data_IF_139598639965
#
_entry.id   IF_139598639965
#
_cell.length_a   1.000
_cell.length_b   1.000
_cell.length_c   1.000
_cell.angle_alpha   90.00
_cell.angle_beta   90.00
_cell.angle_gamma   90.00
#
_symmetry.space_group_name_H-M   'P 1'
#
loop_
_entity.id
_entity.type
_entity.pdbx_description
1 polymer ?
#
# COMPACT_ATOMS: atom_id res chain seq x y z
N UNK A 1 5.32 10.04 6.53
CA UNK A 1 5.24 10.39 5.02
C UNK A 1 6.37 11.75 5.28
N UNK A 2 6.70 11.67 3.94
CA UNK A 2 7.77 13.34 3.70
C UNK A 2 7.58 13.25 2.38
N UNK A 3 6.90 15.06 2.24
CA UNK A 3 7.05 15.65 0.90
C UNK A 3 8.75 16.10 0.68
N UNK A 4 9.23 15.25 -0.83
CA UNK A 4 10.62 15.60 -1.17
C UNK A 4 11.07 16.58 -2.14
N UNK A 5 9.58 17.14 -2.53
CA UNK A 5 9.58 18.22 -3.59
C UNK A 5 9.60 19.43 -3.28
N UNK A 6 10.28 20.41 -3.82
CA UNK A 6 11.02 21.92 -3.78
C UNK A 6 9.48 22.72 -4.08
N UNK A 7 8.33 22.05 -4.36
CA UNK A 7 7.16 23.07 -4.40
C UNK A 7 6.36 22.69 -3.52
N UNK A 8 5.54 23.54 -2.88
CA UNK A 8 4.42 23.24 -2.11
C UNK A 8 3.31 22.12 -2.33
N UNK A 9 3.14 21.24 -1.61
CA UNK A 9 1.89 20.65 -1.91
C UNK A 9 0.83 20.93 -1.41
N UNK A 10 -0.59 20.72 -1.27
CA UNK A 10 -1.53 20.50 -0.20
C UNK A 10 -1.87 19.17 -0.24
N UNK A 11 -1.21 18.23 0.15
CA UNK A 11 -0.72 16.81 0.90
C UNK A 11 -2.29 16.56 1.73
N UNK A 12 -2.88 15.66 1.35
CA UNK A 12 -4.77 15.23 2.04
C UNK A 12 -3.87 13.86 1.99
N UNK A 13 -4.34 12.98 2.98
CA UNK A 13 -3.92 12.03 3.43
C UNK A 13 -5.31 11.00 4.00
N UNK A 14 -5.93 9.93 3.69
CA UNK A 14 -6.75 9.33 3.92
C UNK A 14 -6.69 8.13 4.07
N UNK A 15 -7.66 7.56 5.34
CA UNK A 15 -7.49 6.29 5.58
C UNK A 15 -8.10 5.68 4.88
N UNK A 16 -8.17 4.78 3.78
CA UNK A 16 -9.18 3.45 2.92
C UNK A 16 -9.29 2.14 3.70
N UNK A 17 -10.92 2.18 3.14
CA UNK A 17 -11.56 1.26 3.88
C UNK A 17 -12.14 0.55 2.20
N UNK A 18 -11.99 -0.87 2.36
CA UNK A 18 -13.19 -1.08 0.83
C UNK A 18 -14.65 -0.45 0.57
N UNK A 19 -15.48 -0.59 2.02
CA UNK A 19 -16.54 0.06 1.88
C UNK A 19 -16.52 1.36 1.74
N UNK A 20 -16.02 2.61 2.51
CA UNK A 20 -15.59 3.65 3.05
C UNK A 20 -14.37 4.62 2.57
N UNK A 21 -14.49 5.54 2.19
CA UNK A 21 -13.21 6.75 2.00
C UNK A 21 -13.54 6.89 3.39
N UNK A 22 -13.24 6.56 3.96
CA UNK A 22 -12.74 7.74 5.70
C UNK A 22 -12.32 8.90 5.65
N UNK A 23 -12.73 9.93 5.01
CA UNK A 23 -12.37 11.24 5.26
C UNK A 23 -11.61 11.65 6.99
N UNK A 24 -10.82 10.97 7.38
CA UNK A 24 -9.97 11.51 8.39
C UNK A 24 -8.91 12.22 7.79
N UNK A 25 -8.76 13.61 8.40
CA UNK A 25 -7.29 14.38 8.08
C UNK A 25 -7.64 15.45 6.88
N UNK A 26 -8.48 16.19 7.26
CA UNK A 26 -8.32 17.69 6.67
C UNK A 26 -6.58 18.28 7.18
N UNK A 27 -5.81 17.71 7.11
CA UNK A 27 -4.49 18.37 7.70
C UNK A 27 -4.54 19.41 6.91
N UNK A 28 -3.67 20.38 7.65
CA UNK A 28 -2.94 21.56 7.09
C UNK A 28 -2.25 21.31 5.55
N UNK A 29 -2.31 22.16 4.60
CA UNK A 29 -1.08 21.80 3.60
C UNK A 29 0.16 21.43 4.07
N UNK A 30 1.08 20.57 3.59
CA UNK A 30 2.33 20.90 4.15
C UNK A 30 2.75 21.92 2.98
N UNK A 31 2.95 23.32 3.38
CA UNK A 31 3.25 24.13 2.51
C UNK A 31 4.72 24.50 2.63
N UNK A 32 5.39 23.36 2.77
CA UNK A 32 7.08 24.24 2.61
C UNK A 32 7.50 22.42 2.15
N UNK A 33 8.55 22.50 1.43
CA UNK A 33 9.08 20.91 1.16
C UNK A 33 9.98 20.69 2.35
N UNK A 34 10.13 19.17 2.23
CA UNK A 34 10.57 18.61 3.81
C UNK A 34 9.86 18.54 4.75
N UNK A 35 8.92 18.19 4.65
CA UNK A 35 7.48 18.64 5.71
C UNK A 35 7.18 16.88 6.05
N UNK A 36 7.46 16.47 7.18
CA UNK A 36 7.07 14.99 7.29
C UNK A 36 6.01 15.20 8.61
N UNK A 37 5.16 13.96 8.39
CA UNK A 37 3.99 13.60 9.09
C UNK A 37 3.87 12.29 9.25
N UNK A 38 3.22 12.23 10.66
CA UNK A 38 2.55 10.70 10.83
C UNK A 38 1.20 9.79 10.95
N UNK A 39 0.83 9.42 9.78
CA UNK A 39 -0.27 8.01 9.83
C UNK A 39 -0.53 7.18 11.13
N UNK A 40 -1.68 7.83 11.62
CA UNK A 40 -2.09 6.60 12.79
C UNK A 40 -3.24 6.43 12.37
N UNK A 41 -3.21 4.84 11.80
CA UNK A 41 -4.31 3.86 11.25
C UNK A 41 -5.73 3.73 12.48
N UNK A 42 -6.48 3.75 12.37
CA UNK A 42 -7.58 3.78 12.51
C UNK A 42 -8.31 2.10 12.81
N UNK A 43 -8.43 1.48 13.68
CA UNK A 43 -8.93 0.00 13.68
C UNK A 43 -7.81 -0.72 13.08
N UNK A 44 -8.74 -1.93 12.20
CA UNK A 44 -8.14 -2.63 11.47
C UNK A 44 -7.75 -2.31 9.89
N UNK A 45 -7.60 -0.78 9.87
CA UNK A 45 -7.19 -0.03 8.43
C UNK A 45 -5.88 -0.30 8.34
N UNK A 46 -5.53 -0.34 7.02
CA UNK A 46 -4.46 -1.14 6.27
C UNK A 46 -3.97 -0.05 5.10
N UNK A 47 -4.52 0.58 4.64
CA UNK A 47 -4.87 1.16 3.33
C UNK A 47 -4.45 2.63 3.55
N UNK A 48 -3.48 3.15 2.83
CA UNK A 48 -4.10 4.89 2.94
C UNK A 48 -3.77 5.29 1.09
N UNK A 49 -4.23 6.41 1.46
CA UNK A 49 -4.18 7.33 -0.21
C UNK A 49 -3.34 8.72 0.46
N UNK A 50 -2.72 9.23 -0.34
CA UNK A 50 -2.28 10.62 -0.24
C UNK A 50 -2.37 10.80 -1.51
N UNK A 51 -3.06 12.55 -1.50
CA UNK A 51 -3.43 12.94 -3.02
C UNK A 51 -3.18 14.76 -2.78
N UNK A 52 -2.55 15.44 -3.71
CA UNK A 52 -2.42 16.88 -3.64
C UNK A 52 -4.18 17.11 -3.99
N UNK A 53 -4.58 18.15 -3.17
CA UNK A 53 -5.84 18.87 -3.02
C UNK A 53 -6.05 19.99 -4.36
N UNK A 54 -4.69 20.02 -5.25
CA UNK A 54 -5.18 20.48 -6.14
C UNK A 54 -4.80 20.10 -7.97
N UNK A 55 -3.74 18.61 -7.33
CA UNK A 55 -3.75 17.90 -8.93
C UNK A 55 -3.86 16.58 -8.58
N UNK A 56 -5.17 16.19 -9.30
CA UNK A 56 -5.80 15.02 -8.92
C UNK A 56 -4.85 13.73 -9.75
N UNK A 57 -4.04 13.90 -10.28
CA UNK A 57 -3.20 13.10 -10.93
C UNK A 57 -1.84 12.67 -10.26
N UNK A 58 -1.71 13.39 -8.75
CA UNK A 58 -0.44 13.59 -7.92
C UNK A 58 -0.95 12.51 -6.54
N UNK A 59 -1.48 11.35 -7.25
CA UNK A 59 -1.68 10.29 -5.72
C UNK A 59 -0.97 9.52 -5.86
N UNK A 60 -0.83 8.89 -4.65
CA UNK A 60 0.17 8.04 -3.84
C UNK A 60 -0.47 7.12 -3.10
N UNK A 61 -0.33 5.39 -3.39
CA UNK A 61 -0.99 4.63 -2.14
C UNK A 61 -0.31 4.02 -1.45
N UNK A 62 -0.43 3.77 -0.09
CA UNK A 62 0.52 2.86 0.48
C UNK A 62 -0.65 1.43 1.48
N UNK A 63 0.18 0.51 1.91
CA UNK A 63 -0.50 -0.36 2.58
C UNK A 63 0.41 -0.72 3.84
N UNK A 64 0.30 -0.76 5.15
CA UNK A 64 0.89 -1.12 6.19
C UNK A 64 0.87 -2.68 6.61
N UNK A 65 1.56 -3.18 6.59
CA UNK A 65 2.34 -4.61 6.89
C UNK A 65 3.26 -4.52 8.15
N UNK A 66 2.48 -5.30 8.90
CA UNK A 66 3.36 -5.57 10.10
C UNK A 66 3.78 -6.97 10.30
N UNK A 67 4.58 -7.42 9.20
CA UNK A 67 6.03 -8.09 9.14
C UNK A 67 6.84 -7.37 7.85
N UNK A 68 7.78 -8.44 7.87
CA UNK A 68 8.83 -8.14 6.85
C UNK A 68 8.90 -8.65 5.79
N UNK A 69 7.49 -10.04 5.33
CA UNK A 69 7.64 -10.45 4.22
C UNK A 69 6.71 -9.64 2.95
N UNK A 70 7.35 -8.47 2.33
CA UNK A 70 6.12 -7.96 1.78
C UNK A 70 6.82 -7.49 0.33
N UNK A 71 6.49 -7.20 -0.58
CA UNK A 71 7.15 -6.68 -2.43
C UNK A 71 6.38 -5.83 -2.88
N UNK A 72 6.67 -5.30 -3.68
CA UNK A 72 5.64 -4.26 -4.86
C UNK A 72 6.33 -4.75 -6.00
N UNK A 73 4.82 -5.10 -6.59
CA UNK A 73 5.35 -5.73 -7.63
C UNK A 73 5.96 -4.67 -8.97
N UNK A 74 7.11 -5.03 -9.58
CA UNK A 74 7.91 -4.13 -10.51
C UNK A 74 6.91 -4.00 -11.79
N UNK A 75 7.04 -3.42 -13.01
CA UNK A 75 6.50 -2.45 -13.87
C UNK A 75 5.64 -4.02 -14.92
N UNK A 76 6.68 -4.89 -14.61
CA UNK A 76 6.24 -6.43 -15.26
C UNK A 76 5.21 -7.19 -14.32
N UNK A 77 4.96 -6.61 -13.31
CA UNK A 77 3.93 -7.11 -11.99
C UNK A 77 4.46 -8.50 -11.48
N UNK A 78 6.09 -8.81 -11.69
CA UNK A 78 6.71 -9.77 -11.02
C UNK A 78 6.96 -8.86 -9.72
N UNK A 79 6.99 -10.29 -8.55
CA UNK A 79 7.54 -9.90 -7.29
C UNK A 79 8.31 -11.16 -6.68
N UNK A 80 9.20 -10.75 -5.55
CA UNK A 80 10.10 -12.28 -5.23
C UNK A 80 9.71 -11.65 -3.30
N UNK A 81 9.66 -12.53 -2.97
CA UNK A 81 9.72 -12.07 -1.51
C UNK A 81 10.55 -13.52 -0.93
N UNK A 82 11.53 -13.24 -0.49
CA UNK A 82 12.92 -14.18 -0.03
C UNK A 82 12.88 -14.45 1.55
N UNK A 83 13.69 -15.39 1.90
CA UNK A 83 14.14 -15.91 3.05
C UNK A 83 12.36 -16.46 3.83
N UNK A 84 11.41 -16.81 2.99
CA UNK A 84 10.40 -17.56 3.84
C UNK A 84 10.64 -19.16 4.85
N UNK A 85 10.31 -19.11 6.01
CA UNK A 85 10.55 -20.09 6.62
C UNK A 85 9.47 -21.56 5.66
N UNK A 86 10.07 -22.56 6.46
CA UNK A 86 9.13 -23.66 5.63
C UNK A 86 7.66 -23.41 6.38
N UNK A 87 6.64 -23.20 5.88
CA UNK A 87 5.43 -23.51 6.33
C UNK A 87 4.08 -22.70 5.48
N UNK A 88 2.95 -23.07 5.77
CA UNK A 88 2.19 -23.17 4.77
C UNK A 88 1.47 -21.12 5.08
N UNK A 89 1.72 -20.36 4.51
CA UNK A 89 0.88 -19.10 4.45
C UNK A 89 -0.22 -18.35 3.85
N UNK A 90 -0.79 -17.26 4.15
CA UNK A 90 -1.59 -16.50 3.62
C UNK A 90 -0.70 -15.80 2.80
N UNK A 91 -0.71 -15.58 1.79
CA UNK A 91 -0.14 -14.39 1.08
C UNK A 91 -1.57 -13.51 0.05
N UNK A 92 -1.41 -12.29 0.71
CA UNK A 92 -2.31 -11.20 0.19
C UNK A 92 -1.79 -10.36 -0.76
N UNK A 93 -2.24 -10.31 -1.85
CA UNK A 93 -2.48 -9.63 -3.07
C UNK A 93 -3.47 -8.14 -2.98
N UNK A 94 -2.97 -6.88 -3.03
CA UNK A 94 -3.54 -5.79 -2.64
C UNK A 94 -2.74 -4.57 -4.10
N UNK A 95 -4.24 -4.49 -4.67
CA UNK A 95 -4.12 -3.04 -5.76
C UNK A 95 -4.94 -1.69 -5.53
N UNK A 96 -4.55 -0.78 -5.53
CA UNK A 96 -5.48 0.15 -5.08
C UNK A 96 -6.85 0.07 -5.68
N UNK A 97 -6.66 0.19 -6.81
CA UNK A 97 -8.32 0.48 -7.59
C UNK A 97 -9.16 -1.13 -7.85
N UNK A 98 -8.23 -1.99 -7.83
CA UNK A 98 -8.64 -3.54 -7.86
C UNK A 98 -9.01 -4.51 -6.68
N UNK A 99 -8.41 -4.14 -6.10
CA UNK A 99 -8.76 -5.00 -4.26
C UNK A 99 -7.64 -5.67 -3.83
N UNK A 100 -8.59 -6.37 -2.71
CA UNK A 100 -7.36 -7.56 -2.49
C UNK A 100 -7.77 -8.89 -2.56
N UNK A 101 -6.50 -10.16 -3.26
CA UNK A 101 -7.02 -11.26 -3.13
C UNK A 101 -6.02 -11.88 -2.02
N UNK A 102 -6.70 -12.91 -1.46
CA UNK A 102 -5.76 -13.81 -0.80
C UNK A 102 -5.99 -15.37 -1.08
N UNK A 103 -4.28 -15.70 -1.46
CA UNK A 103 -4.22 -17.12 -1.90
C UNK A 103 -3.68 -18.20 -0.35
N UNK A 104 -3.63 -19.16 -0.27
CA UNK A 104 -3.22 -20.17 0.73
C UNK A 104 -1.70 -20.87 -0.38
N UNK A 105 -0.63 -20.93 0.16
CA UNK A 105 0.46 -21.61 -0.22
C UNK A 105 1.09 -22.07 0.70
N UNK A 106 1.85 -23.08 0.27
CA UNK A 106 3.48 -23.94 1.26
C UNK A 106 4.17 -23.98 0.61
N UNK A 107 5.43 -23.42 1.34
CA UNK A 107 6.89 -22.84 1.08
C UNK A 107 7.47 -24.53 1.74
N UNK A 108 7.92 -25.18 1.19
CA UNK A 108 8.88 -26.53 1.66
C UNK A 108 10.56 -26.22 2.05
N UNK A 109 11.23 -26.84 2.74
CA UNK A 109 12.36 -26.42 3.22
C UNK A 109 13.42 -25.93 1.97
N UNK A 110 13.85 -25.24 1.85
CA UNK A 110 14.72 -24.91 1.04
C UNK A 110 14.32 -24.60 -0.82
N UNK A 111 13.20 -25.00 -1.09
CA UNK A 111 11.97 -24.71 -1.97
C UNK A 111 11.69 -23.51 -2.29
N UNK A 112 11.94 -22.57 -3.61
CA UNK A 112 10.82 -22.12 -4.41
C UNK A 112 9.73 -22.65 -5.00
N UNK A 113 8.55 -21.50 -4.27
CA UNK A 113 7.38 -21.79 -5.34
C UNK A 113 7.02 -20.84 -5.60
N UNK A 114 5.83 -20.72 -6.76
CA UNK A 114 5.49 -19.71 -7.54
C UNK A 114 4.10 -19.94 -7.26
N UNK A 115 3.55 -17.85 -7.18
CA UNK A 115 1.83 -17.97 -7.28
C UNK A 115 1.93 -16.66 -8.30
N UNK A 116 0.22 -16.78 -8.69
CA UNK A 116 -0.17 -15.80 -9.76
C UNK A 116 -1.29 -15.14 -9.29
N UNK A 117 -1.34 -13.84 -9.19
CA UNK A 117 -2.66 -13.00 -9.01
C UNK A 117 -3.20 -12.14 -10.41
N UNK A 118 -5.06 -12.69 -10.40
CA UNK A 118 -4.77 -11.99 -11.87
C UNK A 118 -6.19 -11.31 -11.46
N UNK A 119 -5.89 -10.01 -11.39
CA UNK A 119 -7.02 -8.99 -11.17
C UNK A 119 -8.09 -8.62 -12.22
N UNK A 120 -9.40 -8.26 -12.02
CA UNK A 120 -10.25 -8.08 -13.39
C UNK A 120 -10.89 -6.67 -12.86
N UNK A 121 -10.58 -6.04 -14.09
CA UNK A 121 -11.41 -4.89 -13.90
C UNK A 121 -13.20 -5.30 -13.80
N UNK A 122 -13.51 -4.36 -12.94
CA UNK A 122 -14.96 -4.10 -12.09
C UNK A 122 -15.88 -3.50 -13.39
#
# INVERSE_FOLDING_TARGET
>A
MKNLDSVAHDLQVYERDWGHIFIMFHRPALTKGGTQDFVRFTGDRRGVIMQCGMHLYMQGHGFAVDNPYYAVTGSEGMFDIRDLPAGTYRIKAWHPTLGEQDREFTVAAGESSSVEFTFKEK
#
